data_IF_148465295162
#
_entry.id   IF_148465295162
#
_cell.length_a   1.000
_cell.length_b   1.000
_cell.length_c   1.000
_cell.angle_alpha   90.00
_cell.angle_beta   90.00
_cell.angle_gamma   90.00
#
_symmetry.space_group_name_H-M   'P 1'
#
loop_
_entity.id
_entity.type
_entity.pdbx_description
1 polymer ?
#
# COMPACT_ATOMS: atom_id res chain seq x y z
N UNK A 1 18.38 -7.19 -6.78
CA UNK A 1 17.22 -7.83 -6.03
C UNK A 1 16.20 -6.78 -6.03
N UNK A 2 14.89 -7.57 -5.89
CA UNK A 2 13.76 -6.86 -5.46
C UNK A 2 13.44 -6.63 -4.03
N UNK A 3 13.42 -5.43 -3.75
CA UNK A 3 12.85 -5.21 -1.98
C UNK A 3 11.77 -5.27 -1.95
N UNK A 4 10.57 -6.17 -0.85
CA UNK A 4 10.05 -6.46 -0.33
C UNK A 4 9.42 -5.43 0.35
N UNK A 5 8.28 -5.02 0.73
CA UNK A 5 8.44 -4.48 1.99
C UNK A 5 6.63 -4.87 2.65
N UNK A 6 6.13 -4.60 4.03
CA UNK A 6 5.13 -5.08 4.20
C UNK A 6 4.09 -3.55 4.19
N UNK A 7 2.75 -4.44 3.84
CA UNK A 7 1.40 -3.70 3.97
C UNK A 7 0.38 -4.26 5.16
N UNK A 8 0.33 -3.95 6.62
CA UNK A 8 -0.11 -4.75 7.29
C UNK A 8 0.79 -5.76 8.05
N UNK A 9 0.02 -6.67 7.94
CA UNK A 9 0.86 -8.24 7.81
C UNK A 9 1.72 -8.83 6.86
N UNK A 10 1.01 -8.76 5.77
CA UNK A 10 1.78 -9.02 4.21
C UNK A 10 3.05 -8.38 3.56
N UNK A 11 3.77 -9.15 3.58
CA UNK A 11 5.24 -8.75 2.87
C UNK A 11 5.55 -9.20 1.68
N UNK A 12 4.39 -8.56 0.77
CA UNK A 12 4.19 -9.52 -0.65
C UNK A 12 4.30 -8.11 -1.68
N UNK A 13 4.53 -7.19 -1.09
CA UNK A 13 4.32 -5.53 -1.85
C UNK A 13 6.21 -5.81 -2.61
N UNK A 14 6.51 -4.98 -3.44
CA UNK A 14 7.77 -5.37 -4.26
C UNK A 14 8.05 -3.81 -4.75
N UNK A 15 9.02 -2.81 -3.68
CA UNK A 15 9.22 -1.48 -3.44
C UNK A 15 9.52 -0.81 -5.20
N UNK A 16 8.98 0.29 -5.38
CA UNK A 16 9.24 1.21 -6.76
C UNK A 16 8.17 -0.34 -8.07
N UNK A 17 7.45 -1.16 -7.92
CA UNK A 17 6.52 -1.74 -9.00
C UNK A 17 5.16 -1.17 -9.36
N UNK A 18 5.39 -0.50 -9.95
CA UNK A 18 3.98 0.37 -10.75
C UNK A 18 2.85 -0.88 -10.94
N UNK A 19 2.98 -2.49 -11.10
CA UNK A 19 1.86 -2.97 -11.84
C UNK A 19 1.99 -4.27 -10.85
N UNK A 20 2.46 -4.06 -9.38
CA UNK A 20 1.98 -4.77 -8.29
C UNK A 20 0.60 -5.41 -8.61
N UNK A 21 1.18 -7.34 -8.48
CA UNK A 21 -0.44 -7.75 -8.96
C UNK A 21 -1.18 -8.17 -7.33
N UNK A 22 -0.36 -7.60 -6.65
CA UNK A 22 -0.63 -7.93 -5.13
C UNK A 22 -1.74 -6.68 -4.70
N UNK A 23 -1.31 -5.71 -5.25
CA UNK A 23 -2.80 -4.50 -5.05
C UNK A 23 -3.84 -4.51 -5.50
N UNK A 24 -4.99 -3.75 -4.83
CA UNK A 24 -6.04 -3.87 -5.40
C UNK A 24 -6.07 -2.69 -6.54
N UNK A 25 -6.93 -2.92 -7.14
CA UNK A 25 -7.06 -2.26 -9.17
C UNK A 25 -6.52 -1.36 -9.01
N UNK A 26 -7.36 -0.21 -8.24
CA UNK A 26 -7.04 1.19 -8.05
C UNK A 26 -4.95 2.06 -7.74
N UNK A 27 -4.51 0.41 -6.94
CA UNK A 27 -3.22 0.62 -6.45
C UNK A 27 -2.10 0.25 -7.56
N UNK A 28 -0.73 0.80 -7.87
CA UNK A 28 -0.12 1.19 -6.64
C UNK A 28 -0.69 2.95 -7.39
N UNK A 29 -0.32 4.20 -6.57
CA UNK A 29 -0.87 4.98 -6.78
C UNK A 29 0.64 6.25 -6.76
N UNK A 30 0.83 7.04 -7.37
CA UNK A 30 1.58 8.09 -6.97
C UNK A 30 1.89 9.16 -5.29
N UNK A 31 3.14 8.73 -4.69
CA UNK A 31 2.86 9.34 -3.47
C UNK A 31 3.55 10.83 -3.71
N UNK A 32 3.30 12.04 -3.10
CA UNK A 32 4.09 13.08 -3.32
C UNK A 32 5.67 13.52 -2.66
N UNK A 33 6.11 11.78 -2.38
CA UNK A 33 7.37 12.48 -1.69
C UNK A 33 8.39 11.71 -3.08
N UNK A 34 7.68 11.07 -3.85
CA UNK A 34 8.16 10.33 -5.73
C UNK A 34 8.46 8.51 -5.31
N UNK A 35 7.83 8.43 -3.98
CA UNK A 35 7.66 6.48 -4.12
C UNK A 35 6.19 6.57 -5.07
N UNK A 36 5.86 5.18 -4.60
CA UNK A 36 4.35 4.56 -4.92
C UNK A 36 3.82 4.26 -3.55
N UNK A 37 2.25 4.48 -3.45
CA UNK A 37 1.29 3.88 -2.28
C UNK A 37 0.80 2.76 -2.80
N UNK A 38 1.23 1.57 -2.26
CA UNK A 38 0.49 0.19 -2.60
C UNK A 38 -0.67 0.02 -1.70
N UNK A 39 -1.29 -0.46 -1.73
CA UNK A 39 -2.75 -0.82 -1.22
C UNK A 39 -2.96 -2.85 -1.09
N UNK A 40 -2.88 -2.68 0.65
CA UNK A 40 -3.57 -4.28 0.59
C UNK A 40 -4.73 -4.32 1.18
N UNK A 41 -5.70 -6.32 1.22
CA UNK A 41 -6.73 -6.10 2.02
C UNK A 41 -6.18 -5.89 3.44
N UNK A 42 -6.73 -4.66 4.14
CA UNK A 42 -6.81 -4.50 5.47
C UNK A 42 -7.82 -5.38 6.56
N UNK A 43 -7.20 -5.29 7.59
CA UNK A 43 -8.20 -5.57 9.25
C UNK A 43 -9.94 -4.87 8.83
N UNK A 44 -10.70 -6.06 9.32
CA UNK A 44 -12.04 -5.24 9.22
C UNK A 44 -12.26 -4.75 10.58
N UNK A 45 -13.02 -3.27 10.15
CA UNK A 45 -13.10 -2.76 11.71
C UNK A 45 -14.46 -3.44 12.69
N UNK A 46 -14.20 -2.76 13.98
CA UNK A 46 -15.30 -3.33 14.65
C UNK A 46 -16.86 -2.99 14.08
N UNK A 47 -17.13 -2.35 13.12
CA UNK A 47 -17.90 -2.66 11.91
C UNK A 47 -18.33 -3.05 10.90
N UNK A 48 -17.89 -3.46 10.84
CA UNK A 48 -17.37 -4.80 9.71
C UNK A 48 -16.88 -4.07 8.20
N UNK A 49 -16.46 -3.42 8.37
CA UNK A 49 -15.72 -2.46 7.30
C UNK A 49 -14.45 -3.01 6.71
N UNK A 50 -14.40 -3.31 6.21
CA UNK A 50 -12.86 -3.74 5.32
C UNK A 50 -12.92 -2.48 5.03
N UNK A 51 -11.25 -1.59 5.37
CA UNK A 51 -10.76 -0.52 5.03
C UNK A 51 -9.15 -0.90 4.28
N UNK A 52 -8.75 -0.53 3.05
CA UNK A 52 -7.85 -1.09 2.80
C UNK A 52 -6.79 -0.37 3.05
N UNK A 53 -5.60 -0.86 3.64
CA UNK A 53 -4.63 -0.43 4.47
C UNK A 53 -3.49 0.01 3.20
N UNK A 54 -3.19 1.31 3.25
CA UNK A 54 -2.92 2.14 1.72
C UNK A 54 -1.34 2.54 2.43
N UNK A 55 -0.07 1.91 1.99
CA UNK A 55 1.25 2.36 2.58
C UNK A 55 2.28 3.03 1.01
N UNK A 56 3.22 3.97 1.32
CA UNK A 56 4.38 4.29 0.88
C UNK A 56 5.30 3.77 0.90
N UNK A 57 6.21 2.79 -0.01
CA UNK A 57 7.11 2.22 -0.32
C UNK A 57 8.46 2.97 0.40
N UNK A 58 8.53 4.33 -0.27
CA UNK A 58 9.67 5.07 0.26
C UNK A 58 9.24 5.83 1.82
N UNK A 59 8.37 6.93 1.57
CA UNK A 59 8.03 7.73 3.29
C UNK A 59 7.69 7.04 3.79
N UNK A 60 6.60 5.79 3.99
CA UNK A 60 5.93 5.04 4.74
C UNK A 60 4.43 5.51 4.97
N UNK A 61 4.06 7.04 4.58
CA UNK A 61 2.81 7.14 4.61
C UNK A 61 1.87 6.39 3.74
N UNK A 62 0.69 6.58 4.99
CA UNK A 62 -0.62 6.05 4.06
C UNK A 62 -1.25 7.15 3.30
N UNK A 63 -2.06 6.66 2.36
CA UNK A 63 -3.04 7.74 1.49
C UNK A 63 -3.86 8.90 2.51
N UNK A 64 -4.38 8.11 3.25
CA UNK A 64 -5.30 8.67 4.42
C UNK A 64 -4.48 9.79 5.30
N UNK A 65 -2.94 9.67 5.19
CA UNK A 65 -1.91 10.52 5.71
C UNK A 65 -1.79 11.58 5.09
N UNK A 66 -2.09 11.84 3.53
CA UNK A 66 -1.78 12.64 2.42
C UNK A 66 -2.90 13.36 2.12
N UNK A 67 -4.27 13.31 2.03
CA UNK A 67 -5.42 13.96 2.41
C UNK A 67 -5.69 15.29 3.78
#
# INVERSE_FOLDING_TARGET
MPELFAIGDETTHVIGDAQCPECLEEYPEVCPCGGLIHAASGEQDEGGTDWPLTRCDQCGRSEEELD
#
